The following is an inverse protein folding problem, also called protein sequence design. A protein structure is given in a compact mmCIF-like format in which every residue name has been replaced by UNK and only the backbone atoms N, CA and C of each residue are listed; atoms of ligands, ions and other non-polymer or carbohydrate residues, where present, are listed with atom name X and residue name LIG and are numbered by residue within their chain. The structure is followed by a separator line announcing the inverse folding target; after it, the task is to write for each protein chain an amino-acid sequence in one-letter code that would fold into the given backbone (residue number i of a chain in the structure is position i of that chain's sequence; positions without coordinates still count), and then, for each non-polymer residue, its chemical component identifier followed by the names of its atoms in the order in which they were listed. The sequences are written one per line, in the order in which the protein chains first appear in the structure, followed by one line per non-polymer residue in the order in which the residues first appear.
data_IF_119875844640
#
_entry.id   IF_119875844640
#
_cell.length_a   1.000
_cell.length_b   1.000
_cell.length_c   1.000
_cell.angle_alpha   90.00
_cell.angle_beta   90.00
_cell.angle_gamma   90.00
#
_symmetry.space_group_name_H-M   'P 1'
#
loop_
_entity.id
_entity.type
_entity.pdbx_description
1 polymer ?
#
# COMPACT_ATOMS: atom_id res chain seq x y z
N UNK A 1 16.43 0.24 23.30
CA UNK A 1 17.42 -0.60 22.29
C UNK A 1 16.15 -1.96 22.16
N UNK A 2 16.43 -2.90 21.19
CA UNK A 2 15.51 -4.48 21.19
C UNK A 2 16.59 -5.00 21.42
N UNK A 3 16.17 -5.98 22.38
CA UNK A 3 16.98 -7.24 23.04
C UNK A 3 17.27 -8.18 22.28
N UNK A 4 16.11 -8.42 21.55
CA UNK A 4 15.71 -9.40 20.67
C UNK A 4 15.03 -9.52 19.65
N UNK A 5 15.70 -9.82 18.49
CA UNK A 5 15.02 -9.63 17.24
C UNK A 5 14.34 -11.15 15.86
N UNK A 6 13.54 -10.77 16.05
CA UNK A 6 13.03 -12.07 14.73
C UNK A 6 12.71 -11.12 13.64
N UNK A 7 14.02 -11.92 12.32
CA UNK A 7 13.37 -10.86 10.83
C UNK A 7 12.20 -12.30 10.56
N UNK A 8 11.25 -12.00 9.66
CA UNK A 8 10.77 -12.74 8.96
C UNK A 8 11.17 -11.97 7.58
N UNK A 9 11.13 -13.37 7.11
CA UNK A 9 11.95 -13.14 5.70
C UNK A 9 10.78 -13.28 4.10
N UNK A 10 9.94 -13.60 4.43
CA UNK A 10 9.14 -14.37 3.39
C UNK A 10 8.10 -13.29 2.96
N UNK A 11 8.19 -12.80 1.45
CA UNK A 11 7.00 -11.52 1.44
C UNK A 11 5.79 -12.05 1.19
N UNK A 12 5.23 -12.63 1.73
CA UNK A 12 3.74 -14.05 1.40
C UNK A 12 2.87 -12.79 0.74
N UNK A 13 2.90 -11.52 -0.11
CA UNK A 13 1.85 -11.00 -0.80
C UNK A 13 2.19 -11.37 -2.14
N UNK A 14 3.57 -11.43 -2.48
CA UNK A 14 4.01 -11.48 -3.92
C UNK A 14 4.60 -13.02 -3.97
N UNK A 15 4.28 -13.75 -2.91
CA UNK A 15 4.97 -15.80 -2.90
C UNK A 15 4.75 -15.80 -4.26
N UNK A 16 3.62 -15.86 -4.69
CA UNK A 16 3.38 -16.27 -6.35
C UNK A 16 3.51 -15.73 -7.74
N UNK A 17 4.33 -14.81 -7.54
CA UNK A 17 4.76 -13.95 -8.15
C UNK A 17 6.74 -13.32 -8.30
N UNK A 18 7.32 -14.52 -8.67
CA UNK A 18 8.45 -13.95 -8.93
C UNK A 18 9.31 -12.57 -9.37
N UNK A 19 8.67 -12.53 -10.46
CA UNK A 19 9.00 -11.03 -11.08
C UNK A 19 8.15 -9.74 -10.12
N UNK A 20 7.26 -9.82 -9.60
CA UNK A 20 7.17 -9.10 -8.65
C UNK A 20 8.34 -8.78 -7.25
N UNK A 21 7.81 -9.92 -6.80
CA UNK A 21 9.42 -10.57 -5.58
C UNK A 21 10.60 -9.80 -6.11
N UNK A 22 11.42 -10.03 -7.05
CA UNK A 22 12.19 -9.62 -7.66
C UNK A 22 12.57 -8.04 -7.72
N UNK A 23 11.40 -7.47 -8.34
CA UNK A 23 11.34 -6.04 -8.45
C UNK A 23 11.24 -5.46 -7.37
N UNK A 24 10.15 -5.84 -5.88
CA UNK A 24 10.22 -5.53 -4.54
C UNK A 24 11.54 -5.46 -3.93
N UNK A 25 12.77 -6.28 -4.14
CA UNK A 25 14.16 -6.49 -4.05
C UNK A 25 15.21 -5.88 -4.33
N UNK A 26 14.46 -5.58 -5.70
CA UNK A 26 15.35 -4.14 -6.25
C UNK A 26 15.16 -2.92 -5.56
N UNK A 27 14.08 -2.79 -5.21
CA UNK A 27 13.21 -1.36 -4.88
C UNK A 27 13.73 -1.16 -3.61
N UNK A 28 13.38 -2.31 -2.53
CA UNK A 28 14.26 -2.41 -0.80
C UNK A 28 16.06 -2.18 -1.17
N UNK A 29 16.42 -2.54 -2.00
CA UNK A 29 18.20 -2.63 -2.31
C UNK A 29 18.69 -1.09 -3.34
N UNK A 30 17.51 -0.23 -3.51
CA UNK A 30 17.96 0.99 -4.38
C UNK A 30 18.71 0.68 -5.88
N UNK A 31 18.36 -0.86 -6.25
CA UNK A 31 18.95 -1.22 -8.06
C UNK A 31 17.77 -1.20 -8.57
N UNK A 32 16.66 -0.30 -8.65
CA UNK A 32 16.08 -0.31 -9.79
C UNK A 32 16.24 0.13 -11.16
N UNK A 33 16.16 -0.68 -12.14
CA UNK A 33 16.71 -0.10 -13.48
C UNK A 33 15.66 0.56 -14.34
N UNK A 34 16.05 1.41 -15.60
CA UNK A 34 15.22 2.09 -16.30
C UNK A 34 13.83 0.47 -16.98
N UNK A 35 14.40 -0.89 -17.16
CA UNK A 35 13.69 -1.87 -17.64
C UNK A 35 12.21 -2.15 -16.68
N UNK A 36 12.75 -1.56 -15.41
CA UNK A 36 11.86 -2.10 -13.96
C UNK A 36 10.71 -0.85 -14.23
N UNK A 37 11.10 0.51 -14.62
CA UNK A 37 10.10 1.60 -15.21
C UNK A 37 9.56 1.42 -16.14
N UNK A 38 9.94 1.01 -17.13
CA UNK A 38 9.04 0.66 -18.47
C UNK A 38 8.20 -0.58 -18.30
N UNK A 39 8.52 -1.29 -17.73
CA UNK A 39 7.32 -2.57 -16.85
C UNK A 39 6.27 -2.26 -16.49
N UNK A 40 6.58 -1.08 -15.41
CA UNK A 40 5.45 0.06 -14.37
C UNK A 40 4.56 0.47 -15.61
N UNK A 41 5.50 1.22 -16.31
CA UNK A 41 4.26 2.27 -17.43
C UNK A 41 3.80 1.46 -18.24
N UNK A 42 3.95 0.24 -18.37
CA UNK A 42 3.26 -0.62 -19.21
C UNK A 42 1.96 -0.78 -18.67
N UNK A 43 1.58 -0.44 -17.45
CA UNK A 43 0.36 -1.13 -16.88
C UNK A 43 -0.51 0.25 -16.55
N UNK A 44 -0.30 1.57 -17.40
CA UNK A 44 -0.97 2.60 -17.21
C UNK A 44 -2.69 2.52 -17.42
N UNK A 45 -3.50 3.52 -16.55
CA UNK A 45 -4.48 2.97 -17.08
C UNK A 45 -5.51 4.09 -16.98
N UNK A 46 -6.02 4.46 -18.38
CA UNK A 46 -7.32 5.45 -17.99
C UNK A 46 -8.53 5.28 -16.77
N UNK A 47 -8.95 6.41 -16.45
CA UNK A 47 -9.63 6.88 -15.55
C UNK A 47 -10.88 6.11 -15.39
N UNK A 48 -11.49 5.83 -16.96
CA UNK A 48 -12.54 5.05 -16.70
C UNK A 48 -12.21 4.02 -16.96
N UNK A 49 -10.90 3.68 -16.94
CA UNK A 49 -10.49 2.05 -16.81
C UNK A 49 -10.74 1.59 -15.04
N UNK A 50 -10.92 2.72 -14.44
CA UNK A 50 -10.77 2.37 -12.99
C UNK A 50 -12.43 1.69 -12.56
N UNK A 51 -12.51 0.09 -12.23
CA UNK A 51 -13.47 -0.43 -12.18
C UNK A 51 -13.64 -0.78 -10.62
N UNK A 52 -13.79 -0.38 -10.02
CA UNK A 52 -13.84 -0.95 -8.65
C UNK A 52 -14.87 -1.85 -8.30
N UNK A 53 -15.98 -2.03 -8.68
CA UNK A 53 -17.30 -3.12 -8.81
C UNK A 53 -16.55 -4.78 -9.15
N UNK A 54 -15.23 -4.53 -9.91
CA UNK A 54 -14.55 -5.71 -10.44
C UNK A 54 -13.45 -6.35 -9.68
N UNK A 55 -13.18 -5.41 -8.29
CA UNK A 55 -12.49 -6.53 -7.33
C UNK A 55 -10.88 -5.27 -8.14
N UNK A 56 -11.09 -4.34 -8.38
CA UNK A 56 -9.82 -3.01 -7.94
C UNK A 56 -9.68 -2.44 -6.68
N UNK A 57 -8.61 -2.75 -6.18
CA UNK A 57 -8.07 -1.88 -5.21
C UNK A 57 -7.17 -0.83 -5.05
N UNK A 58 -7.64 0.49 -4.67
CA UNK A 58 -6.87 1.05 -5.05
C UNK A 58 -6.37 1.23 -3.13
N UNK A 59 -4.72 1.46 -3.54
CA UNK A 59 -3.53 1.96 -2.65
C UNK A 59 -2.86 3.01 -2.25
N UNK A 60 -3.89 4.02 -1.47
CA UNK A 60 -3.55 5.25 -1.31
C UNK A 60 -2.72 5.56 0.10
N UNK A 61 -1.35 6.52 -0.36
CA UNK A 61 -0.42 7.07 0.47
C UNK A 61 -1.84 7.97 2.05
N UNK A 62 -2.38 8.43 1.44
CA UNK A 62 -3.55 9.45 2.72
C UNK A 62 -4.32 8.14 2.83
N UNK A 63 -4.65 8.56 4.03
CA UNK A 63 -6.37 8.16 4.65
C UNK A 63 -7.51 8.80 4.29
N UNK A 64 -7.17 9.90 4.20
CA UNK A 64 -8.11 11.04 2.95
C UNK A 64 -8.51 10.79 1.70
N UNK A 65 -7.73 10.32 1.05
CA UNK A 65 -7.49 9.79 -0.33
C UNK A 65 -8.31 8.79 -0.38
N UNK A 66 -8.46 7.42 0.26
CA UNK A 66 -8.81 6.55 0.79
C UNK A 66 -10.66 6.26 0.91
N UNK A 67 -10.92 7.40 1.86
CA UNK A 67 -12.54 7.51 1.77
C UNK A 67 -13.18 7.98 0.64
N UNK A 68 -12.71 9.02 0.12
CA UNK A 68 -12.93 9.10 -1.68
C UNK A 68 -13.58 8.01 -2.40
N UNK A 69 -12.31 7.45 -2.53
CA UNK A 69 -11.96 5.94 -3.38
C UNK A 69 -13.07 5.09 -2.95
N UNK A 70 -13.34 4.95 -1.51
CA UNK A 70 -14.21 3.73 -1.13
C UNK A 70 -15.71 4.04 -1.32
N UNK A 71 -16.20 5.54 -1.24
CA UNK A 71 -16.82 5.78 -1.69
C UNK A 71 -17.50 6.01 -3.58
N UNK A 72 -16.47 5.99 -4.18
CA UNK A 72 -16.27 6.11 -5.51
C UNK A 72 -16.80 4.60 -5.66
N UNK A 73 -16.24 3.90 -5.27
CA UNK A 73 -16.14 2.01 -5.30
C UNK A 73 -17.70 1.60 -4.60
N UNK A 74 -18.29 2.09 -3.25
CA UNK A 74 -19.67 1.55 -2.87
C UNK A 74 -20.58 2.11 -4.00
N UNK A 75 -20.59 3.30 -4.00
CA UNK A 75 -21.60 4.01 -5.59
C UNK A 75 -21.44 3.34 -6.66
N UNK A 76 -20.37 2.88 -7.00
CA UNK A 76 -20.26 2.31 -8.66
C UNK A 76 -20.81 1.24 -8.29
N UNK A 77 -20.31 0.27 -7.19
CA UNK A 77 -20.92 -0.94 -6.84
C UNK A 77 -22.86 -1.38 -6.77
N UNK A 78 -23.03 -0.37 -6.16
CA UNK A 78 -24.45 -0.26 -5.87
C UNK A 78 -25.25 0.20 -7.20
N UNK A 79 -24.93 1.28 -7.98
CA UNK A 79 -25.35 1.25 -9.35
C UNK A 79 -25.14 0.07 -9.85
N UNK A 80 -24.06 -0.34 -10.71
CA UNK A 80 -23.79 -1.35 -10.87
C UNK A 80 -25.05 -2.30 -10.91
N UNK A 81 -25.21 -3.36 -9.47
CA UNK A 81 -26.25 -3.86 -9.14
C UNK A 81 -27.75 -3.66 -8.74
N UNK A 82 -27.83 -2.41 -9.48
CA UNK A 82 -29.15 -1.72 -8.88
C UNK A 82 -29.62 -1.90 -7.29
N UNK A 83 -28.55 -1.48 -6.73
CA UNK A 83 -28.68 -1.21 -5.24
C UNK A 83 -29.28 0.06 -4.69
N UNK A 84 -29.57 -0.19 -3.12
CA UNK A 84 -29.99 1.34 -2.54
C UNK A 84 -28.79 1.26 -1.50
N UNK A 85 -27.99 2.40 -1.40
CA UNK A 85 -26.98 2.61 -0.38
C UNK A 85 -27.68 3.19 0.57
N UNK A 86 -27.73 2.44 1.71
CA UNK A 86 -28.41 2.86 3.22
C UNK A 86 -26.97 2.79 3.79
N UNK A 87 -27.27 4.41 4.89
CA UNK A 87 -25.87 4.82 5.74
C UNK A 87 -26.92 5.18 7.06
N UNK A 88 -26.22 4.41 8.08
CA UNK A 88 -26.84 4.15 9.28
C UNK A 88 -25.97 4.87 10.11
N UNK A 89 -26.82 6.10 10.96
CA UNK A 89 -25.48 7.11 12.13
C UNK A 89 -25.70 6.12 13.36
N UNK A 90 -24.54 6.20 13.92
CA UNK A 90 -24.47 5.95 15.68
C UNK A 90 -25.15 6.55 16.16
N UNK A 91 -26.32 6.09 16.99
CA UNK A 91 -27.10 6.68 17.93
C UNK A 91 -26.82 6.98 19.37
N UNK A 92 -25.35 6.14 19.25
CA UNK A 92 -24.21 6.33 20.79
C UNK A 92 -23.49 7.93 20.69
N UNK A 93 -23.06 8.35 19.39
CA UNK A 93 -22.43 9.53 19.63
C UNK A 93 -23.33 10.54 19.26
N UNK A 94 -24.45 10.39 18.64
CA UNK A 94 -25.41 11.34 18.04
C UNK A 94 -26.99 10.45 18.90
N UNK A 95 -26.82 11.50 20.04
CA UNK A 95 -27.94 10.90 21.54
C UNK A 95 -29.02 11.93 20.60
N UNK A 96 -29.29 13.35 20.51
CA UNK A 96 -30.30 13.79 20.12
C UNK A 96 -30.26 14.87 18.96
N UNK A 97 -31.28 15.09 18.42
CA UNK A 97 -31.34 16.35 17.44
C UNK A 97 -31.72 15.47 15.97
N UNK A 98 -32.11 16.27 14.60
CA UNK A 98 -31.75 16.17 13.56
C UNK A 98 -30.55 16.38 13.04
N UNK A 99 -29.83 15.07 12.05
CA UNK A 99 -28.68 15.87 11.55
C UNK A 99 -28.53 16.89 10.68
N UNK A 100 -27.67 17.52 10.46
CA UNK A 100 -27.61 18.53 9.97
C UNK A 100 -26.67 17.68 8.41
N UNK A 101 -27.18 18.62 7.29
CA UNK A 101 -26.41 17.91 5.88
C UNK A 101 -25.04 18.12 6.10
N UNK A 102 -24.00 18.95 6.47
CA UNK A 102 -22.85 19.22 7.10
C UNK A 102 -22.41 17.97 7.50
N UNK A 103 -23.08 17.54 8.47
CA UNK A 103 -22.40 16.40 9.52
C UNK A 103 -22.70 15.33 8.16
N UNK A 104 -23.85 15.03 7.92
CA UNK A 104 -24.04 13.67 7.19
C UNK A 104 -23.18 13.48 5.95
N UNK A 105 -22.75 14.64 5.39
CA UNK A 105 -21.68 14.97 4.56
C UNK A 105 -20.53 14.40 5.24
N UNK A 106 -20.36 15.10 6.17
CA UNK A 106 -18.66 14.68 7.05
C UNK A 106 -18.59 13.93 7.01
N UNK A 107 -20.04 12.74 7.80
CA UNK A 107 -19.81 11.29 7.96
C UNK A 107 -19.94 10.13 7.08
N UNK A 108 -20.09 10.67 5.56
CA UNK A 108 -20.03 10.00 4.26
C UNK A 108 -18.44 10.28 4.04
N UNK A 109 -18.26 11.45 4.24
CA UNK A 109 -16.68 11.66 4.06
C UNK A 109 -15.73 10.81 5.10
N UNK A 110 -15.69 10.03 5.95
CA UNK A 110 -15.27 9.54 6.96
C UNK A 110 -14.89 8.13 6.97
N UNK A 111 -16.21 7.18 6.03
CA UNK A 111 -15.68 6.12 5.19
C UNK A 111 -15.99 5.00 5.89
N UNK A 112 -16.00 3.76 5.49
CA UNK A 112 -15.76 2.53 6.24
C UNK A 112 -14.22 1.94 6.16
N UNK A 113 -14.06 0.82 7.07
CA UNK A 113 -12.33 0.44 6.73
C UNK A 113 -12.80 -0.81 6.67
N UNK A 114 -13.98 -1.14 6.11
CA UNK A 114 -13.91 -2.88 5.78
C UNK A 114 -13.05 -3.15 4.36
N UNK A 115 -12.57 -4.50 4.72
CA UNK A 115 -11.40 -4.60 3.39
C UNK A 115 -13.02 -5.91 2.10
N UNK A 116 -12.46 -5.90 1.28
CA UNK A 116 -12.65 -6.81 -0.29
C UNK A 116 -12.33 -7.87 -0.29
N UNK A 117 -12.79 -8.89 -0.09
CA UNK A 117 -12.45 -10.37 0.03
C UNK A 117 -11.96 -11.00 -1.39
N UNK A 118 -12.44 -10.24 -2.39
CA UNK A 118 -12.02 -10.93 -3.99
C UNK A 118 -11.54 -9.70 -4.24
N UNK A 119 -9.89 -9.21 -4.57
CA UNK A 119 -8.74 -8.51 -4.84
C UNK A 119 -8.63 -8.60 -5.94
N UNK A 120 -8.72 -8.26 -7.63
CA UNK A 120 -8.40 -8.80 -8.51
C UNK A 120 -6.93 -8.06 -9.12
N UNK A 121 -6.66 -7.15 -8.73
CA UNK A 121 -5.82 -5.93 -8.96
C UNK A 121 -5.76 -4.68 -8.28
N UNK A 122 -4.12 -3.97 -8.04
CA UNK A 122 -3.91 -2.84 -6.82
C UNK A 122 -3.75 -1.61 -8.23
N UNK A 123 -5.09 -0.52 -7.82
CA UNK A 123 -4.68 1.10 -8.48
C UNK A 123 -3.54 1.82 -7.78
N UNK A 124 -2.47 2.51 -8.22
CA UNK A 124 -1.42 2.48 -7.44
C UNK A 124 -1.12 4.36 -8.11
N UNK A 125 -1.13 5.31 -7.24
CA UNK A 125 -0.66 6.56 -7.22
C UNK A 125 0.80 6.86 -6.82
N UNK A 126 2.21 7.25 -7.54
CA UNK A 126 3.41 6.20 -7.65
C UNK A 126 4.15 8.08 -7.46
N UNK A 127 3.18 9.26 -6.78
CA UNK A 127 3.65 10.68 -6.75
C UNK A 127 3.67 10.64 -5.11
N UNK A 128 4.23 11.75 -4.52
CA UNK A 128 4.15 12.34 -3.81
C UNK A 128 3.59 13.10 -3.32
N UNK A 129 2.34 13.09 -2.24
CA UNK A 129 1.47 13.89 -1.93
C UNK A 129 1.35 15.70 -1.36
N UNK A 130 2.40 16.53 -1.82
CA UNK A 130 2.23 17.90 -1.79
C UNK A 130 2.34 18.09 -3.41
N UNK A 131 1.57 19.20 -3.56
CA UNK A 131 1.53 19.78 -5.14
C UNK A 131 1.85 21.11 -5.02
N UNK A 132 2.72 21.11 -5.89
CA UNK A 132 3.22 22.56 -6.12
C UNK A 132 3.23 23.26 -7.58
N UNK A 133 2.94 24.40 -7.63
CA UNK A 133 2.30 24.42 -9.28
C UNK A 133 1.82 23.49 -10.30
N UNK A 134 0.72 22.67 -9.33
CA UNK A 134 0.03 21.73 -10.41
C UNK A 134 1.01 20.42 -10.73
N UNK A 135 2.07 20.25 -9.90
CA UNK A 135 3.22 19.01 -10.29
C UNK A 135 3.28 18.20 -8.61
N UNK A 136 2.90 17.36 -8.76
CA UNK A 136 3.12 16.58 -7.33
C UNK A 136 4.56 16.34 -7.17
N UNK A 137 4.77 16.40 -6.02
CA UNK A 137 6.43 16.23 -4.68
C UNK A 137 7.06 14.79 -5.60
N UNK A 138 7.53 14.47 -5.15
CA UNK A 138 9.03 13.18 -5.22
C UNK A 138 7.96 12.50 -4.66
N UNK A 139 7.85 11.08 -4.68
CA UNK A 139 7.43 10.01 -4.26
C UNK A 139 8.75 9.66 -3.27
N UNK A 140 8.44 9.66 -2.06
CA UNK A 140 9.25 8.87 -0.66
C UNK A 140 9.55 7.58 -1.15
N UNK A 141 10.57 6.90 -0.45
CA UNK A 141 11.31 5.50 -0.63
C UNK A 141 10.25 4.35 -0.08
N UNK A 142 9.60 5.00 1.31
CA UNK A 142 8.70 4.17 2.10
C UNK A 142 7.36 4.44 1.80
N UNK A 143 6.41 5.52 0.61
CA UNK A 143 5.54 5.27 0.15
C UNK A 143 5.71 4.37 -1.40
N UNK A 144 6.54 4.42 -1.75
CA UNK A 144 7.01 3.71 -2.99
C UNK A 144 7.09 2.29 -2.57
N UNK A 145 7.50 1.88 -2.11
CA UNK A 145 8.08 0.34 -0.93
C UNK A 145 6.66 -0.32 -0.72
N UNK A 146 5.80 0.49 0.15
CA UNK A 146 4.51 -0.04 0.87
C UNK A 146 3.73 -0.02 -0.31
N UNK A 147 3.48 0.71 -1.43
CA UNK A 147 2.12 0.81 -2.25
C UNK A 147 2.65 -0.39 -3.49
N UNK A 148 4.22 -0.69 -3.65
CA UNK A 148 4.20 -1.49 -4.27
C UNK A 148 4.16 -3.40 -3.74
N UNK A 149 4.40 -3.07 -2.56
CA UNK A 149 4.84 -4.19 -1.53
C UNK A 149 3.30 -4.82 -1.13
N UNK A 150 2.21 -4.10 -1.23
CA UNK A 150 0.66 -4.41 -1.01
C UNK A 150 0.26 -5.17 -2.36
N UNK A 151 0.85 -5.09 -3.38
CA UNK A 151 0.28 -5.98 -4.76
C UNK A 151 0.50 -7.41 -4.19
N UNK A 152 0.10 -8.13 -5.28
CA UNK A 152 -0.35 -9.57 -5.60
C UNK A 152 1.03 -10.28 -6.25
N UNK A 153 0.59 -9.22 -8.13
CA UNK A 153 0.82 -10.06 -9.29
C UNK A 153 1.76 -8.36 -9.61
N UNK A 154 2.39 -8.27 -10.38
CA UNK A 154 3.01 -7.39 -11.71
C UNK A 154 2.19 -7.17 -12.29
N UNK A 155 1.24 -8.32 -13.05
CA UNK A 155 0.14 -8.06 -13.75
C UNK A 155 -0.83 -6.93 -13.59
N UNK A 156 -1.40 -7.75 -12.18
CA UNK A 156 -2.61 -6.73 -11.12
C UNK A 156 -2.42 -5.26 -11.08
N UNK A 157 -0.90 -4.62 -11.03
CA UNK A 157 -0.52 -3.33 -10.91
C UNK A 157 -1.55 -2.49 -11.73
N UNK A 158 -2.09 -1.90 -11.79
CA UNK A 158 -2.39 -0.68 -12.68
C UNK A 158 -1.97 0.63 -11.75
N UNK A 159 -1.42 1.67 -12.80
CA UNK A 159 -0.78 2.53 -12.86
C UNK A 159 -1.59 4.18 -13.17
N UNK A 160 -2.04 5.07 -11.96
CA UNK A 160 -3.09 5.75 -12.25
C UNK A 160 -2.38 7.15 -12.84
N UNK A 161 -1.29 6.95 -13.12
CA UNK A 161 -0.11 7.89 -13.72
C UNK A 161 1.23 7.58 -13.98
N UNK A 162 1.95 7.98 -15.24
CA UNK A 162 3.29 7.80 -15.40
C UNK A 162 3.92 7.78 -14.40
N UNK A 163 4.86 6.91 -13.91
CA UNK A 163 5.80 7.03 -13.04
C UNK A 163 7.33 7.56 -13.30
N UNK A 164 7.71 8.77 -12.64
CA UNK A 164 8.22 9.41 -13.13
C UNK A 164 10.17 9.08 -12.83
N UNK A 165 10.97 9.18 -13.66
CA UNK A 165 12.30 8.87 -13.51
C UNK A 165 12.59 8.88 -11.86
N UNK A 166 12.10 10.47 -11.66
CA UNK A 166 13.47 10.31 -10.17
C UNK A 166 12.20 9.98 -8.88
N UNK A 167 10.65 9.60 -9.14
CA UNK A 167 10.15 8.74 -7.68
C UNK A 167 10.51 7.25 -7.94
N UNK A 168 11.37 6.83 -8.89
CA UNK A 168 11.58 5.56 -8.64
C UNK A 168 12.77 5.05 -8.91
N UNK A 169 13.88 5.79 -9.82
CA UNK A 169 15.44 5.70 -10.05
C UNK A 169 15.87 6.08 -9.16
N UNK A 170 16.72 5.41 -8.55
CA UNK A 170 17.93 6.16 -7.29
C UNK A 170 16.55 6.21 -5.75
N UNK A 171 15.48 5.84 -6.08
CA UNK A 171 14.54 5.95 -4.83
C UNK A 171 14.84 5.03 -3.88
N UNK A 172 15.88 5.18 -2.82
CA UNK A 172 16.22 4.53 -1.99
C UNK A 172 16.00 4.89 -0.52
N UNK A 173 16.64 3.99 0.66
CA UNK A 173 16.55 4.18 1.67
C UNK A 173 17.58 5.13 1.93
N UNK A 174 17.14 6.04 2.96
CA UNK A 174 18.15 6.76 3.80
C UNK A 174 19.34 5.97 4.39
N UNK A 175 20.53 6.67 4.73
CA UNK A 175 21.89 6.39 4.69
C UNK A 175 21.38 5.70 6.59
N UNK A 176 20.60 6.35 7.57
CA UNK A 176 19.91 6.48 8.82
C UNK A 176 19.52 5.55 9.05
N UNK A 177 17.93 5.03 8.28
CA UNK A 177 16.88 3.57 8.32
C UNK A 177 18.01 2.68 7.64
N UNK A 178 18.82 2.83 6.84
CA UNK A 178 19.59 1.80 6.09
C UNK A 178 20.84 1.15 7.44
N UNK A 179 21.32 1.95 7.65
CA UNK A 179 22.32 1.37 9.07
C UNK A 179 21.23 0.81 10.33
N UNK A 180 20.36 1.70 10.55
CA UNK A 180 18.91 0.95 11.48
C UNK A 180 18.86 -0.27 11.04
N UNK A 181 18.23 -0.41 9.74
CA UNK A 181 18.17 -2.20 9.13
C UNK A 181 19.24 -3.17 9.26
N UNK A 182 20.11 -2.85 9.12
CA UNK A 182 21.79 -3.46 9.07
C UNK A 182 21.77 -3.50 10.76
N UNK A 183 21.55 -2.51 12.06
CA UNK A 183 21.63 -3.09 13.03
C UNK A 183 20.51 -4.17 13.41
N UNK A 184 19.27 -3.99 13.03
CA UNK A 184 18.38 -5.14 13.30
C UNK A 184 18.37 -6.54 12.95
N UNK A 185 19.41 -6.58 11.20
CA UNK A 185 19.94 -8.07 10.61
C UNK A 185 20.92 -8.45 11.62
N UNK A 186 21.40 -7.77 12.29
CA UNK A 186 22.82 -8.27 12.99
C UNK A 186 22.09 -8.68 14.19
N UNK A 187 21.15 -7.90 14.66
CA UNK A 187 20.60 -8.64 16.00
C UNK A 187 19.76 -9.77 15.79
N UNK A 188 18.93 -10.21 14.76
CA UNK A 188 18.39 -10.90 14.24
C UNK A 188 19.13 -12.15 14.33
N UNK A 189 20.55 -12.00 13.67
CA UNK A 189 21.70 -13.33 13.64
C UNK A 189 21.92 -13.88 14.76
N UNK A 190 21.93 -13.01 15.89
CA UNK A 190 22.65 -12.99 16.87
C UNK A 190 21.92 -13.67 17.74
N UNK A 191 20.35 -13.40 17.64
CA UNK A 191 19.03 -13.97 18.82
C UNK A 191 19.42 -15.40 18.13
N UNK A 192 19.40 -16.03 16.55
CA UNK A 192 18.81 -16.81 15.94
C UNK A 192 19.94 -18.19 16.55
N UNK A 193 21.08 -17.20 16.45
CA UNK A 193 22.70 -18.10 17.18
C UNK A 193 22.94 -18.25 18.51
N UNK A 194 21.95 -17.59 19.09
CA UNK A 194 21.87 -17.72 20.92
C UNK A 194 20.49 -18.39 21.12
N UNK A 195 19.66 -18.68 20.41
CA UNK A 195 18.33 -19.94 20.35
C UNK A 195 18.97 -21.71 19.74
N UNK A 196 19.81 -21.07 18.79
CA UNK A 196 20.44 -22.80 18.37
C UNK A 196 21.38 -23.12 19.39
N UNK A 197 22.39 -22.34 20.09
CA UNK A 197 23.45 -22.87 20.63
C UNK A 197 21.97 -23.23 22.29
N UNK A 198 21.17 -22.69 23.02
CA UNK A 198 20.62 -23.20 24.10
C UNK A 198 20.00 -24.44 23.74
N UNK A 199 18.99 -24.67 22.14
CA UNK A 199 18.76 -26.13 21.87
C UNK A 199 19.74 -26.97 21.94
N UNK A 200 20.54 -27.15 21.51
CA UNK A 200 21.72 -28.00 21.69
C UNK A 200 22.05 -28.73 22.76
N UNK A 201 22.32 -27.28 24.34
CA UNK A 201 22.75 -27.74 25.10
C UNK A 201 21.56 -28.48 26.05
N UNK A 202 20.55 -28.08 25.44
CA UNK A 202 18.97 -29.08 26.23
C UNK A 202 19.10 -30.15 25.59
N UNK A 203 19.61 -30.39 24.49
CA UNK A 203 19.34 -31.79 24.00
C UNK A 203 20.52 -33.14 24.55
N UNK A 204 21.21 -32.78 25.49
CA UNK A 204 22.21 -33.30 26.21
C UNK A 204 21.70 -33.77 27.42
#
# INVERSE_FOLDING_TARGET
MFRTVVLLKDQVRARDDPQLGALLDRVRNGRQTQQDLDLLNANIIGRSQVTFHDGLRAITPLNRTRWALNMEAVVGWARFNKRHISIFVSTHTWRNGTLSQSIVAQTIGQGDDSTWENVRGSALELRGNRVANGEPSKCDFTSLYVQLSRCTTLQGIKLLSPVRHQDFIGNSLDQAMAGGMQRLKYLAAETRRVYEDQDVEKQW
#
